data_IF_348168169076
#
_entry.id   IF_348168169076
#
_cell.length_a   1.000
_cell.length_b   1.000
_cell.length_c   1.000
_cell.angle_alpha   90.00
_cell.angle_beta   90.00
_cell.angle_gamma   90.00
#
_symmetry.space_group_name_H-M   'P 1'
#
loop_
_entity.id
_entity.type
_entity.pdbx_description
1 polymer ?
#
# COMPACT_ATOMS: atom_id res chain seq x y z
N UNK A 1 -9.01 33.57 -4.55
CA UNK A 1 -8.58 34.42 -4.95
C UNK A 1 -7.95 34.15 -6.50
N UNK A 2 -7.43 33.39 -6.86
CA UNK A 2 -7.13 33.59 -8.36
C UNK A 2 -8.65 33.28 -8.70
N UNK A 3 -9.84 32.44 -8.62
CA UNK A 3 -10.56 32.34 -9.00
C UNK A 3 -11.38 34.11 -9.57
N UNK A 4 -11.52 35.11 -8.77
CA UNK A 4 -11.96 36.18 -8.27
C UNK A 4 -11.24 37.29 -8.90
N UNK A 5 -9.86 37.45 -9.16
CA UNK A 5 -9.13 37.67 -10.22
C UNK A 5 -9.40 37.44 -11.59
N UNK A 6 -10.02 35.97 -12.02
CA UNK A 6 -10.24 35.53 -13.39
C UNK A 6 -11.80 35.57 -14.23
N UNK A 7 -12.56 36.40 -12.78
CA UNK A 7 -13.96 36.76 -12.88
C UNK A 7 -14.39 37.51 -13.07
N UNK A 8 -13.41 38.44 -11.84
CA UNK A 8 -13.83 40.40 -11.59
C UNK A 8 -13.02 41.21 -12.75
N UNK A 9 -11.88 40.81 -12.21
CA UNK A 9 -11.06 41.47 -12.77
C UNK A 9 -10.84 41.23 -14.20
N UNK A 10 -10.94 39.84 -14.84
CA UNK A 10 -10.38 39.67 -16.46
C UNK A 10 -11.53 39.40 -17.46
N UNK A 11 -12.94 39.41 -16.04
CA UNK A 11 -14.67 39.02 -17.11
C UNK A 11 -14.03 37.76 -17.79
N UNK A 12 -13.50 36.58 -17.07
CA UNK A 12 -13.06 35.56 -17.87
C UNK A 12 -14.70 34.48 -17.06
N UNK A 13 -15.36 34.11 -18.35
CA UNK A 13 -16.64 33.36 -17.87
C UNK A 13 -16.19 32.00 -16.72
N UNK A 14 -17.07 32.25 -15.82
CA UNK A 14 -16.79 30.92 -14.61
C UNK A 14 -17.15 29.54 -15.28
N UNK A 15 -17.80 29.33 -16.28
CA UNK A 15 -17.80 27.61 -16.43
C UNK A 15 -16.77 27.27 -17.48
N UNK A 16 -16.17 28.30 -17.92
CA UNK A 16 -14.79 28.12 -18.46
C UNK A 16 -13.41 28.10 -17.23
N UNK A 17 -14.03 28.02 -15.98
CA UNK A 17 -12.69 27.74 -14.90
C UNK A 17 -12.96 26.26 -14.32
N UNK A 18 -12.04 25.28 -14.25
CA UNK A 18 -11.87 23.57 -14.04
C UNK A 18 -11.49 23.83 -12.89
N UNK A 19 -11.66 23.49 -11.59
CA UNK A 19 -10.68 23.05 -10.60
C UNK A 19 -10.63 21.51 -10.78
N UNK A 20 -9.11 20.65 -10.53
CA UNK A 20 -9.03 19.76 -10.16
C UNK A 20 -8.12 19.41 -8.77
N UNK A 21 -9.04 19.36 -7.30
CA UNK A 21 -8.69 19.17 -6.30
C UNK A 21 -7.50 17.60 -6.20
N UNK A 22 -7.78 17.07 -7.47
CA UNK A 22 -6.71 15.58 -7.04
C UNK A 22 -6.86 14.65 -6.80
N UNK A 23 -7.78 13.54 -7.35
CA UNK A 23 -7.60 12.35 -6.40
C UNK A 23 -6.49 11.04 -6.23
N UNK A 24 -6.03 11.17 -4.75
CA UNK A 24 -5.21 10.59 -4.54
C UNK A 24 -5.72 9.08 -4.05
N UNK A 25 -4.93 8.15 -4.09
CA UNK A 25 -5.32 7.18 -3.93
C UNK A 25 -5.43 6.30 -2.28
N UNK A 26 -6.74 5.51 -2.19
CA UNK A 26 -6.85 5.09 -0.65
C UNK A 26 -6.74 3.72 -0.93
N UNK A 27 -6.82 3.16 0.52
CA UNK A 27 -7.12 1.84 1.06
C UNK A 27 -5.23 1.48 0.51
N UNK A 28 -4.23 2.36 1.10
CA UNK A 28 -2.91 2.24 0.89
C UNK A 28 -2.31 1.53 2.39
N UNK A 29 -3.11 1.41 3.14
CA UNK A 29 -2.30 1.06 4.57
C UNK A 29 -1.67 1.88 5.30
N UNK A 30 -1.70 2.95 4.40
CA UNK A 30 -0.79 4.33 5.64
C UNK A 30 -2.17 4.82 5.89
N UNK A 31 -1.67 5.16 7.16
CA UNK A 31 -3.23 6.15 8.16
C UNK A 31 -3.90 7.36 7.55
N UNK A 32 -2.49 8.24 7.16
CA UNK A 32 -2.58 9.72 7.05
C UNK A 32 -3.22 9.14 5.17
N UNK A 33 -3.52 8.26 4.74
CA UNK A 33 -3.76 8.15 3.11
C UNK A 33 -5.74 8.14 3.54
N UNK A 34 -6.38 7.60 4.47
CA UNK A 34 -7.81 7.25 4.35
C UNK A 34 -8.95 7.91 4.33
N UNK A 35 -8.31 9.14 4.47
CA UNK A 35 -9.42 10.55 4.50
C UNK A 35 -8.88 10.97 2.86
N UNK A 36 -8.40 10.18 2.25
CA UNK A 36 -7.77 11.77 1.06
C UNK A 36 -9.35 11.30 -0.16
N UNK A 37 -10.47 10.55 0.06
CA UNK A 37 -11.51 11.01 -0.56
C UNK A 37 -12.43 11.68 -0.25
N UNK A 38 -12.83 10.82 1.33
CA UNK A 38 -13.60 12.05 2.25
C UNK A 38 -13.31 13.61 2.14
N UNK A 39 -11.93 13.74 1.76
CA UNK A 39 -11.21 15.41 1.34
C UNK A 39 -11.44 15.64 0.08
N UNK A 40 -11.35 14.56 -0.69
CA UNK A 40 -11.97 15.29 -2.37
C UNK A 40 -13.21 15.40 -2.32
N UNK A 41 -14.11 14.47 -1.64
CA UNK A 41 -15.45 14.86 -1.65
C UNK A 41 -15.96 16.36 -1.07
N UNK A 42 -15.17 16.35 0.12
CA UNK A 42 -15.14 18.11 1.08
C UNK A 42 -15.04 19.08 0.22
N UNK A 43 -13.53 18.99 -0.19
CA UNK A 43 -12.93 19.96 -0.94
C UNK A 43 -14.10 20.15 -2.57
N UNK A 44 -14.75 19.31 -3.18
CA UNK A 44 -15.47 19.62 -4.30
C UNK A 44 -16.90 20.62 -3.88
N UNK A 45 -17.52 19.64 -2.78
CA UNK A 45 -18.64 20.72 -1.91
C UNK A 45 -18.25 22.16 -2.03
N UNK A 46 -17.15 22.72 -1.14
CA UNK A 46 -16.46 24.16 -0.86
C UNK A 46 -16.41 24.41 -2.02
N UNK A 47 -15.99 23.83 -3.41
CA UNK A 47 -15.70 24.44 -4.38
C UNK A 47 -16.96 25.37 -4.90
N UNK A 48 -17.72 24.02 -5.15
CA UNK A 48 -18.83 24.27 -5.75
C UNK A 48 -20.10 25.58 -5.09
N UNK A 49 -19.85 25.87 -3.86
CA UNK A 49 -20.55 26.17 -2.68
C UNK A 49 -19.97 27.87 -2.67
N UNK A 50 -18.51 27.62 -3.20
CA UNK A 50 -18.20 28.86 -3.28
C UNK A 50 -17.49 30.30 -4.50
N UNK A 51 -17.36 28.90 -5.02
CA UNK A 51 -17.37 29.70 -6.91
C UNK A 51 -17.98 29.13 -7.49
N UNK A 52 -18.88 29.77 -8.02
CA UNK A 52 -20.39 29.39 -8.74
C UNK A 52 -20.42 29.50 -9.97
N UNK A 53 -20.75 28.34 -10.97
CA UNK A 53 -20.62 28.37 -11.94
C UNK A 53 -18.86 27.62 -12.61
N UNK A 54 -18.23 27.13 -11.74
CA UNK A 54 -16.95 27.05 -12.28
C UNK A 54 -17.17 25.42 -12.37
N UNK A 55 -16.42 24.34 -12.76
CA UNK A 55 -16.49 22.78 -12.77
C UNK A 55 -15.22 22.15 -11.99
N UNK A 56 -15.60 20.84 -11.31
CA UNK A 56 -14.80 20.11 -10.79
C UNK A 56 -14.46 19.28 -11.39
N UNK A 57 -13.32 18.47 -11.62
CA UNK A 57 -12.70 17.73 -12.35
C UNK A 57 -12.05 16.50 -11.20
N UNK A 58 -11.61 15.00 -11.76
CA UNK A 58 -11.00 14.16 -11.18
C UNK A 58 -10.57 12.82 -11.85
N UNK A 59 -9.57 12.59 -12.07
CA UNK A 59 -9.17 11.58 -12.15
C UNK A 59 -9.47 10.22 -11.38
N UNK A 60 -10.79 9.55 -11.61
CA UNK A 60 -11.14 8.77 -11.04
C UNK A 60 -10.67 7.35 -10.47
N UNK A 61 -9.72 7.08 -11.94
CA UNK A 61 -8.82 5.80 -11.92
C UNK A 61 -7.64 5.93 -10.79
N UNK A 62 -7.36 6.52 -9.97
CA UNK A 62 -6.20 7.07 -8.95
C UNK A 62 -6.64 6.59 -7.94
N UNK A 63 -8.02 6.83 -7.46
CA UNK A 63 -8.78 6.49 -5.87
C UNK A 63 -8.43 4.88 -6.03
N UNK A 64 -8.39 4.08 -6.81
CA UNK A 64 -8.37 2.79 -6.89
C UNK A 64 -6.87 2.13 -7.15
N UNK A 65 -5.92 2.91 -7.44
CA UNK A 65 -4.48 2.38 -7.80
C UNK A 65 -3.91 1.16 -6.89
N UNK A 66 -4.41 1.15 -5.39
CA UNK A 66 -3.72 0.20 -4.69
C UNK A 66 -4.55 -1.59 -5.14
N UNK A 67 -5.22 -1.42 -6.15
CA UNK A 67 -5.85 -2.60 -6.28
C UNK A 67 -5.94 -2.74 -7.73
N UNK A 68 -4.81 -1.93 -8.35
CA UNK A 68 -4.34 -1.92 -9.90
C UNK A 68 -4.33 -4.32 -10.07
N UNK A 69 -5.23 -4.61 -10.83
CA UNK A 69 -5.16 -5.42 -11.91
C UNK A 69 -6.26 -6.95 -11.44
N UNK A 70 -6.94 -5.86 -10.26
CA UNK A 70 -8.27 -6.76 -9.76
C UNK A 70 -9.41 -5.53 -10.59
N UNK A 71 -9.35 -5.77 -11.69
CA UNK A 71 -10.41 -4.94 -12.37
C UNK A 71 -11.95 -4.29 -11.80
N UNK A 72 -12.78 -5.94 -11.06
CA UNK A 72 -13.56 -6.03 -10.23
C UNK A 72 -13.77 -5.04 -9.73
N UNK A 73 -13.26 -5.22 -8.38
CA UNK A 73 -12.94 -4.24 -7.47
C UNK A 73 -12.72 -2.75 -7.84
N UNK A 74 -12.18 -2.38 -8.94
CA UNK A 74 -11.48 -1.43 -9.29
C UNK A 74 -12.74 -0.41 -9.45
N UNK A 75 -13.61 -1.10 -10.62
CA UNK A 75 -15.10 -0.62 -11.41
C UNK A 75 -15.94 -0.41 -10.22
N UNK A 76 -16.04 -1.65 -9.24
CA UNK A 76 -16.82 -0.79 -8.33
C UNK A 76 -16.81 0.23 -7.45
N UNK A 77 -15.23 0.36 -7.16
CA UNK A 77 -14.72 1.95 -6.34
C UNK A 77 -14.93 2.86 -7.21
N UNK A 78 -14.77 2.93 -8.61
CA UNK A 78 -15.22 3.76 -9.36
C UNK A 78 -16.62 4.35 -9.31
N UNK A 79 -17.20 3.33 -9.38
CA UNK A 79 -18.94 3.79 -9.45
C UNK A 79 -19.54 4.12 -8.10
N UNK A 80 -18.64 3.55 -6.87
CA UNK A 80 -18.98 4.37 -5.71
C UNK A 80 -18.47 5.78 -5.52
N UNK A 81 -17.46 5.88 -6.15
CA UNK A 81 -16.43 6.91 -5.75
C UNK A 81 -17.84 8.14 -6.49
N UNK A 82 -18.00 7.60 -8.11
CA UNK A 82 -18.86 8.52 -8.53
C UNK A 82 -19.89 9.00 -8.22
N UNK A 83 -20.94 7.62 -7.57
CA UNK A 83 -21.76 7.99 -6.57
C UNK A 83 -21.92 9.19 -5.26
N UNK A 84 -20.81 9.31 -4.78
CA UNK A 84 -20.45 10.60 -3.89
C UNK A 84 -20.36 11.62 -4.31
N UNK A 85 -18.83 11.37 -5.44
CA UNK A 85 -18.69 12.72 -6.02
C UNK A 85 -19.66 13.46 -6.64
N UNK A 86 -20.59 12.85 -7.18
CA UNK A 86 -21.35 13.85 -8.47
C UNK A 86 -22.88 14.48 -7.17
N UNK A 87 -22.33 13.61 -6.31
CA UNK A 87 -23.81 14.23 -5.28
C UNK A 87 -23.02 15.62 -4.47
N UNK A 88 -21.96 15.53 -4.30
CA UNK A 88 -20.65 16.95 -4.07
C UNK A 88 -20.55 17.99 -5.08
N UNK A 89 -20.89 17.41 -6.67
CA UNK A 89 -20.23 18.36 -7.43
C UNK A 89 -19.57 18.40 -7.94
N UNK A 90 -18.99 16.85 -8.52
CA UNK A 90 -18.41 16.46 -9.19
C UNK A 90 -19.11 16.47 -10.95
N UNK A 91 -18.15 17.29 -11.50
CA UNK A 91 -19.39 17.07 -13.22
C UNK A 91 -18.10 16.79 -14.21
N UNK A 92 -16.92 16.21 -13.84
CA UNK A 92 -15.86 15.87 -15.03
C UNK A 92 -15.10 14.66 -14.54
N UNK A 93 -15.93 13.58 -14.64
CA UNK A 93 -14.65 12.40 -14.49
C UNK A 93 -14.15 11.77 -15.68
N UNK A 94 -12.34 11.62 -14.85
CA UNK A 94 -11.83 11.12 -16.08
C UNK A 94 -11.60 9.80 -15.73
N UNK A 95 -12.31 8.78 -16.78
CA UNK A 95 -12.11 7.57 -16.28
C UNK A 95 -12.76 6.44 -17.92
N UNK A 96 -12.70 5.06 -17.47
CA UNK A 96 -13.07 4.17 -19.01
C UNK A 96 -14.93 4.41 -18.74
N UNK A 97 -15.53 4.99 -18.90
CA UNK A 97 -17.24 4.95 -19.09
C UNK A 97 -17.61 3.66 -19.29
N UNK A 98 -17.24 2.64 -19.88
CA UNK A 98 -17.91 1.51 -20.39
C UNK A 98 -17.41 0.43 -19.62
N UNK A 99 -16.75 0.21 -18.85
CA UNK A 99 -16.56 -0.83 -17.41
C UNK A 99 -16.80 -0.49 -15.98
N UNK A 100 -17.49 0.92 -16.10
CA UNK A 100 -18.49 1.13 -14.89
C UNK A 100 -19.95 0.63 -14.63
N UNK A 101 -19.71 -0.22 -13.87
CA UNK A 101 -21.32 -1.04 -13.27
C UNK A 101 -21.88 0.27 -12.64
N UNK A 102 -23.49 -0.24 -12.88
CA UNK A 102 -24.20 0.41 -12.20
C UNK A 102 -24.11 0.90 -10.63
N UNK A 103 -24.61 1.57 -9.98
CA UNK A 103 -23.83 1.57 -8.27
C UNK A 103 -24.79 0.29 -7.73
N UNK A 104 -26.33 0.55 -7.77
CA UNK A 104 -27.19 -0.87 -7.50
C UNK A 104 -26.78 -2.21 -7.79
N UNK A 105 -25.83 -2.40 -8.73
CA UNK A 105 -25.99 -4.06 -9.29
C UNK A 105 -24.85 -4.57 -8.43
N UNK A 106 -23.76 -3.23 -7.75
CA UNK A 106 -22.58 -3.77 -6.91
C UNK A 106 -23.11 -5.06 -6.23
N UNK A 107 -22.22 -5.95 -5.69
CA UNK A 107 -22.84 -6.41 -5.12
C UNK A 107 -22.31 -6.43 -3.44
N UNK A 108 -23.69 -6.12 -2.14
CA UNK A 108 -23.96 -5.44 -1.34
C UNK A 108 -22.85 -5.72 -0.10
N UNK A 109 -22.06 -7.04 -0.19
CA UNK A 109 -20.80 -6.60 0.70
C UNK A 109 -19.59 -6.25 0.57
N UNK A 110 -19.31 -6.13 -0.86
CA UNK A 110 -18.27 -5.18 -1.43
C UNK A 110 -18.46 -4.47 -1.58
N UNK A 111 -19.94 -3.63 -1.58
CA UNK A 111 -20.31 -2.29 -2.14
C UNK A 111 -20.09 -1.54 -0.23
N UNK A 112 -20.58 -2.26 0.70
CA UNK A 112 -20.31 -1.84 1.91
C UNK A 112 -19.04 -1.51 2.56
N UNK A 113 -17.78 -2.48 2.43
CA UNK A 113 -16.93 -2.66 2.21
C UNK A 113 -15.91 -1.33 1.44
N UNK A 114 -16.50 -1.09 0.45
CA UNK A 114 -15.67 -0.06 -0.55
C UNK A 114 -16.07 1.44 0.08
N UNK A 115 -17.60 1.83 0.75
CA UNK A 115 -17.76 2.73 1.59
C UNK A 115 -17.57 3.11 2.63
N UNK A 116 -17.13 1.99 3.29
CA UNK A 116 -16.29 2.09 4.66
C UNK A 116 -14.88 2.82 4.58
N UNK A 117 -14.39 1.92 3.08
CA UNK A 117 -13.12 2.98 2.36
C UNK A 117 -13.20 4.33 2.64
N UNK A 118 -14.30 4.65 1.39
CA UNK A 118 -14.61 5.66 0.86
C UNK A 118 -14.63 6.65 1.47
N UNK A 119 -15.82 6.48 2.50
CA UNK A 119 -16.05 7.61 3.23
C UNK A 119 -15.31 7.52 4.70
N UNK A 120 -14.33 6.79 4.66
CA UNK A 120 -13.60 6.62 6.28
C UNK A 120 -14.41 6.35 7.32
N UNK A 121 -15.32 5.51 7.44
CA UNK A 121 -16.39 5.09 8.21
C UNK A 121 -15.90 4.61 10.01
N UNK A 122 -14.97 4.05 9.56
CA UNK A 122 -13.87 3.01 10.34
C UNK A 122 -11.97 2.89 10.75
N UNK A 123 -12.14 2.55 11.80
CA UNK A 123 -10.17 2.80 11.44
C UNK A 123 -9.96 1.16 10.85
N UNK A 124 -11.09 -0.18 10.46
CA UNK A 124 -10.26 -1.12 10.01
C UNK A 124 -10.68 -1.52 9.17
N UNK A 125 -11.49 -0.02 8.18
CA UNK A 125 -11.88 0.16 6.59
C UNK A 125 -11.15 -0.47 5.92
N UNK A 126 -10.18 -0.18 5.84
CA UNK A 126 -8.74 -0.07 4.76
C UNK A 126 -8.59 -1.85 4.97
N UNK A 127 -8.31 -2.16 5.93
CA UNK A 127 -7.75 -3.95 6.54
C UNK A 127 -8.75 -4.75 6.05
N UNK A 128 -10.49 -4.29 6.18
CA UNK A 128 -11.05 -5.52 5.56
C UNK A 128 -11.01 -5.47 4.59
N UNK A 129 -11.26 -4.02 3.15
CA UNK A 129 -11.13 -4.14 2.08
C UNK A 129 -10.04 -4.79 1.01
N UNK A 130 -9.00 -5.07 1.80
CA UNK A 130 -7.75 -5.18 1.89
C UNK A 130 -7.22 -6.98 1.67
N UNK A 131 -8.12 -7.31 2.87
CA UNK A 131 -8.49 -8.84 3.17
C UNK A 131 -9.26 -9.61 2.26
N UNK A 132 -10.53 -8.73 1.91
CA UNK A 132 -11.81 -9.38 1.07
C UNK A 132 -10.81 -8.97 -0.13
N UNK A 133 -10.43 -8.35 -0.56
CA UNK A 133 -9.86 -8.46 -1.98
C UNK A 133 -8.60 -9.42 -1.91
N UNK A 134 -8.16 -10.09 -1.54
CA UNK A 134 -7.48 -11.36 -1.10
C UNK A 134 -8.22 -12.55 -1.26
N UNK A 135 -8.92 -12.48 -0.86
CA UNK A 135 -10.31 -13.99 -0.53
C UNK A 135 -10.51 -14.52 -2.51
N UNK A 136 -10.86 -13.01 -3.31
CA UNK A 136 -11.44 -12.47 -4.74
C UNK A 136 -10.14 -13.66 -5.22
N UNK A 137 -8.97 -12.76 -5.39
CA UNK A 137 -7.96 -13.09 -6.23
C UNK A 137 -7.48 -14.69 -5.64
N UNK A 138 -7.94 -15.74 -4.71
CA UNK A 138 -7.91 -16.91 -4.34
C UNK A 138 -9.16 -17.63 -5.43
N UNK A 139 -9.94 -17.15 -5.73
CA UNK A 139 -11.26 -17.81 -6.46
C UNK A 139 -10.85 -18.25 -7.98
N UNK A 140 -9.61 -17.21 -8.24
CA UNK A 140 -9.17 -17.77 -9.64
C UNK A 140 -7.63 -18.39 -9.66
N UNK A 141 -7.16 -18.47 -8.09
CA UNK A 141 -6.13 -19.85 -8.32
C UNK A 141 -6.42 -21.03 -7.63
N UNK A 142 -6.57 -21.74 -8.48
CA UNK A 142 -6.93 -23.63 -7.92
C UNK A 142 -5.45 -23.64 -6.95
N UNK A 143 -5.62 -23.65 -5.64
CA UNK A 143 -5.03 -23.84 -4.53
C UNK A 143 -4.07 -25.14 -4.98
N UNK A 144 -3.08 -24.33 -5.64
CA UNK A 144 -1.80 -25.65 -6.06
C UNK A 144 -1.76 -26.59 -4.88
N UNK A 145 -2.04 -27.33 -5.27
CA UNK A 145 -1.27 -28.73 -3.56
C UNK A 145 0.45 -28.64 -4.09
N UNK A 146 1.16 -27.71 -3.65
CA UNK A 146 2.29 -27.25 -3.60
C UNK A 146 2.30 -26.87 -1.90
N UNK A 147 1.25 -27.17 -0.92
CA UNK A 147 1.54 -27.14 0.34
C UNK A 147 3.45 -27.91 1.24
N UNK A 148 4.04 -28.88 0.03
CA UNK A 148 4.98 -29.44 0.31
C UNK A 148 6.42 -29.38 -0.27
N UNK A 149 6.35 -28.80 -1.68
CA UNK A 149 7.47 -29.02 -2.25
C UNK A 149 8.16 -27.83 -2.12
N UNK A 150 7.73 -26.52 -1.68
CA UNK A 150 8.68 -25.46 -1.49
C UNK A 150 9.32 -25.40 -0.12
N UNK A 151 8.93 -26.16 0.69
CA UNK A 151 9.28 -26.53 2.53
C UNK A 151 10.64 -27.11 1.85
N UNK A 152 11.29 -27.91 0.48
CA UNK A 152 12.13 -28.87 0.38
C UNK A 152 13.01 -27.93 -0.17
N UNK A 153 13.08 -26.77 -0.92
CA UNK A 153 14.29 -25.81 -0.98
C UNK A 153 15.21 -25.27 0.03
N UNK A 154 16.00 -24.71 -0.37
CA UNK A 154 17.13 -24.25 0.34
C UNK A 154 16.15 -22.90 1.17
N UNK A 155 16.97 -22.80 2.38
CA UNK A 155 16.05 -21.58 2.63
C UNK A 155 16.39 -20.16 2.44
N UNK A 156 17.22 -19.78 1.43
CA UNK A 156 17.01 -18.34 1.05
C UNK A 156 15.67 -18.57 -0.03
N UNK A 157 15.47 -19.30 -0.56
CA UNK A 157 14.57 -19.90 -1.89
C UNK A 157 12.92 -19.87 -0.78
N UNK A 158 12.72 -20.38 0.62
CA UNK A 158 11.86 -20.55 1.21
C UNK A 158 11.43 -19.14 1.84
N UNK A 159 12.31 -18.50 2.49
CA UNK A 159 12.41 -17.31 2.81
C UNK A 159 12.32 -16.26 1.61
N UNK A 160 12.62 -16.41 0.42
CA UNK A 160 11.73 -15.48 -0.83
C UNK A 160 10.00 -16.01 -1.31
N UNK A 161 9.82 -17.25 -0.94
CA UNK A 161 8.98 -17.67 -1.42
C UNK A 161 7.54 -17.06 -0.54
N UNK A 162 8.31 -17.58 1.00
CA UNK A 162 7.42 -16.49 1.88
C UNK A 162 7.07 -15.14 1.77
N UNK A 163 7.79 -14.38 1.29
CA UNK A 163 7.82 -12.70 1.15
C UNK A 163 6.67 -12.77 -0.11
N UNK A 164 6.97 -13.18 -1.18
CA UNK A 164 6.21 -13.22 -2.61
C UNK A 164 5.10 -13.84 -2.41
N UNK A 165 4.78 -14.71 -1.19
CA UNK A 165 3.12 -15.32 -1.30
C UNK A 165 2.76 -14.53 -0.07
N UNK A 166 3.25 -13.87 1.05
CA UNK A 166 2.87 -13.32 2.04
C UNK A 166 2.39 -14.29 3.54
N UNK A 167 3.77 -15.37 3.53
CA UNK A 167 3.33 -16.49 4.67
C UNK A 167 4.00 -16.32 5.75
N UNK A 168 3.40 -15.88 7.02
CA UNK A 168 4.18 -15.87 8.29
C UNK A 168 4.45 -16.63 8.60
N UNK A 169 3.96 -18.33 8.65
CA UNK A 169 4.41 -18.99 9.52
C UNK A 169 5.63 -19.81 9.78
N UNK A 170 6.28 -19.97 8.61
CA UNK A 170 7.28 -20.65 9.02
C UNK A 170 8.62 -19.34 9.12
N UNK A 171 8.40 -18.54 9.16
CA UNK A 171 9.34 -17.21 8.71
C UNK A 171 10.42 -16.75 9.56
N UNK A 172 9.91 -16.99 10.74
CA UNK A 172 10.69 -17.07 11.65
C UNK A 172 11.76 -17.96 12.21
N UNK A 173 11.32 -19.55 11.62
CA UNK A 173 12.30 -20.58 11.55
C UNK A 173 13.10 -20.54 10.49
N UNK A 174 12.72 -19.98 9.52
CA UNK A 174 13.25 -20.04 8.30
C UNK A 174 14.59 -18.62 8.51
N UNK A 175 14.24 -18.07 9.27
CA UNK A 175 15.03 -16.42 9.21
C UNK A 175 16.31 -17.01 10.02
N UNK A 176 15.87 -17.48 11.52
CA UNK A 176 17.24 -18.45 12.25
C UNK A 176 17.78 -19.23 11.49
N UNK A 177 17.41 -20.05 10.70
CA UNK A 177 18.01 -20.86 9.82
C UNK A 177 19.04 -20.66 8.83
N UNK A 178 18.62 -19.49 8.42
CA UNK A 178 19.49 -18.37 7.20
C UNK A 178 20.64 -18.36 8.49
N UNK A 179 20.04 -17.27 9.67
CA UNK A 179 21.18 -16.41 10.73
C UNK A 179 22.45 -17.03 10.46
N UNK A 180 22.17 -18.87 11.10
CA UNK A 180 23.49 -19.62 11.28
C UNK A 180 24.19 -19.94 9.77
N UNK A 181 23.99 -19.53 9.23
CA UNK A 181 24.41 -19.48 7.48
C UNK A 181 25.23 -18.34 7.06
N UNK A 182 24.90 -17.11 7.59
CA UNK A 182 25.71 -15.85 7.24
C UNK A 182 26.57 -15.49 9.05
N UNK A 183 27.38 -15.05 8.08
CA UNK A 183 28.50 -14.75 9.07
C UNK A 183 28.02 -13.38 10.33
N UNK A 184 26.94 -12.12 9.52
CA UNK A 184 26.48 -11.38 10.49
C UNK A 184 24.90 -11.32 10.23
N UNK A 185 23.92 -11.15 11.11
CA UNK A 185 22.83 -11.23 10.87
C UNK A 185 22.35 -10.37 10.10
N UNK A 186 22.74 -9.24 9.78
CA UNK A 186 22.64 -7.50 8.71
C UNK A 186 22.76 -8.68 7.18
N UNK A 187 23.52 -9.93 7.17
CA UNK A 187 23.49 -9.69 5.59
C UNK A 187 22.42 -10.63 5.48
N UNK A 188 21.48 -11.57 6.10
CA UNK A 188 20.54 -11.74 6.14
C UNK A 188 19.47 -10.90 5.68
N UNK A 189 19.52 -9.82 5.94
CA UNK A 189 18.63 -8.96 5.61
C UNK A 189 18.87 -8.64 4.34
N UNK A 190 20.32 -7.98 4.21
CA UNK A 190 20.84 -7.49 2.75
C UNK A 190 20.67 -8.29 1.74
N UNK A 191 20.57 -10.09 1.95
CA UNK A 191 20.56 -10.64 0.83
C UNK A 191 19.02 -11.63 0.96
N UNK A 192 19.10 -12.60 1.47
CA UNK A 192 17.83 -13.26 1.19
C UNK A 192 16.57 -12.86 1.21
N UNK A 193 16.76 -11.84 2.17
CA UNK A 193 15.41 -11.46 2.90
C UNK A 193 14.81 -9.95 1.55
N UNK A 194 16.07 -8.98 1.67
CA UNK A 194 16.09 -8.11 0.31
C UNK A 194 15.57 -8.04 -1.02
N UNK A 195 16.70 -10.04 -1.53
CA UNK A 195 16.01 -10.82 -2.55
C UNK A 195 14.60 -11.01 -2.90
N UNK A 196 14.37 -11.06 -1.46
CA UNK A 196 12.30 -11.91 -1.61
C UNK A 196 11.92 -10.75 -1.54
N UNK A 197 12.63 -9.48 -1.44
CA UNK A 197 11.52 -7.63 -1.48
C UNK A 197 11.81 -7.00 -2.71
N UNK A 198 12.66 -7.65 -3.79
CA UNK A 198 12.84 -7.11 -5.12
C UNK A 198 12.14 -7.92 -5.92
N UNK A 199 11.75 -9.43 -5.64
CA UNK A 199 10.63 -9.89 -6.25
C UNK A 199 9.71 -9.38 -6.27
N UNK A 200 9.14 -9.26 -5.21
CA UNK A 200 7.66 -8.18 -4.78
C UNK A 200 7.70 -6.89 -5.77
N UNK A 201 8.55 -6.53 -5.69
CA UNK A 201 8.73 -4.89 -5.95
C UNK A 201 8.61 -4.80 -7.66
N UNK A 202 9.20 -6.10 -8.16
CA UNK A 202 8.91 -6.34 -9.83
C UNK A 202 7.75 -6.46 -10.02
N UNK A 203 7.36 -7.40 -8.99
CA UNK A 203 5.61 -7.49 -9.34
C UNK A 203 4.66 -6.96 -8.85
N UNK A 204 4.79 -5.85 -8.35
CA UNK A 204 4.29 -4.97 -8.48
C UNK A 204 3.89 -4.10 -9.24
N UNK A 205 5.32 -3.45 -9.71
CA UNK A 205 5.81 -2.65 -10.69
C UNK A 205 5.38 -3.11 -12.22
N UNK A 206 4.89 -4.70 -12.47
CA UNK A 206 4.63 -5.19 -13.70
C UNK A 206 3.57 -5.29 -13.16
N UNK A 207 2.35 -4.98 -12.07
CA UNK A 207 0.78 -4.90 -12.02
C UNK A 207 0.09 -6.70 -11.66
N UNK A 208 1.27 -7.49 -11.35
CA UNK A 208 1.06 -9.00 -11.18
C UNK A 208 0.98 -9.03 -9.97
N UNK A 209 1.46 -7.88 -8.77
CA UNK A 209 0.88 -8.32 -7.38
C UNK A 209 0.36 -7.10 -6.92
N UNK A 210 -0.45 -7.15 -6.15
CA UNK A 210 -1.89 -5.66 -5.83
C UNK A 210 -1.14 -5.31 -4.05
N UNK A 211 -1.16 -3.84 -4.16
CA UNK A 211 -0.83 -3.50 -2.81
C UNK A 211 -1.17 -4.33 -1.85
N UNK A 212 -2.40 -4.86 -1.58
CA UNK A 212 -2.47 -5.67 -0.37
C UNK A 212 -1.74 -7.03 0.08
N UNK A 213 -1.12 -7.65 -1.44
CA UNK A 213 -0.28 -8.24 -1.12
C UNK A 213 1.49 -7.82 -1.15
N UNK A 214 1.64 -6.61 -1.10
CA UNK A 214 2.57 -6.01 -0.64
C UNK A 214 2.78 -5.96 0.78
N UNK A 215 1.64 -5.03 1.30
CA UNK A 215 1.70 -5.05 2.19
C UNK A 215 1.57 -6.71 3.45
N UNK A 216 1.49 -7.36 3.02
CA UNK A 216 1.39 -9.02 3.47
C UNK A 216 2.93 -9.33 3.15
N UNK A 217 3.64 -8.93 2.38
CA UNK A 217 5.10 -8.98 2.16
C UNK A 217 5.82 -8.16 3.11
N UNK A 218 5.57 -6.50 3.57
CA UNK A 218 5.95 -6.08 4.35
C UNK A 218 6.11 -6.97 6.06
N UNK A 219 4.78 -6.92 6.20
CA UNK A 219 4.48 -7.86 7.16
C UNK A 219 5.18 -8.98 7.66
N UNK A 220 5.62 -9.84 6.75
CA UNK A 220 6.44 -11.26 6.67
C UNK A 220 7.84 -10.36 7.00
N UNK A 221 8.26 -9.68 6.26
CA UNK A 221 9.54 -9.11 6.25
C UNK A 221 9.74 -8.51 7.50
N UNK A 222 9.05 -7.83 8.04
CA UNK A 222 8.69 -7.10 9.75
C UNK A 222 9.23 -8.35 10.51
N UNK A 223 8.49 -9.35 10.55
CA UNK A 223 8.62 -10.43 11.38
C UNK A 223 9.83 -11.25 11.28
N UNK A 224 10.49 -11.35 10.06
CA UNK A 224 11.62 -12.05 9.70
C UNK A 224 12.79 -11.12 10.49
N UNK A 225 12.97 -10.06 10.36
CA UNK A 225 13.65 -8.45 10.34
C UNK A 225 13.74 -8.76 12.40
N UNK A 226 12.77 -8.77 12.98
CA UNK A 226 12.74 -9.19 14.33
C UNK A 226 12.96 -10.24 15.29
N UNK A 227 13.19 -11.41 14.43
CA UNK A 227 14.02 -12.21 14.81
C UNK A 227 15.47 -12.17 14.45
N UNK A 228 16.20 -11.07 13.93
CA UNK A 228 17.38 -10.82 13.96
C UNK A 228 17.95 -9.50 14.62
N UNK A 229 16.72 -8.35 15.54
CA UNK A 229 17.33 -7.64 16.08
C UNK A 229 18.38 -8.00 17.26
N UNK A 230 17.63 -9.20 18.20
CA UNK A 230 18.53 -9.42 19.61
C UNK A 230 20.24 -9.56 18.88
N UNK A 231 20.15 -10.09 18.37
CA UNK A 231 21.63 -10.80 17.48
C UNK A 231 22.36 -9.65 17.26
N UNK A 232 21.93 -8.74 15.99
CA UNK A 232 22.69 -7.50 15.84
C UNK A 232 22.63 -6.58 17.13
N UNK A 233 22.32 -6.27 18.28
CA UNK A 233 22.35 -6.07 19.30
C UNK A 233 23.38 -6.03 20.03
N UNK A 234 23.68 -7.48 20.53
CA UNK A 234 24.68 -8.26 20.73
C UNK A 234 26.04 -8.23 19.90
N UNK A 235 25.63 -8.48 18.61
CA UNK A 235 27.39 -8.13 17.87
C UNK A 235 27.73 -6.49 17.76
N UNK A 236 26.78 -5.52 18.08
CA UNK A 236 26.99 -4.20 18.06
C UNK A 236 27.82 -4.23 19.71
N UNK A 237 27.32 -4.53 20.43
CA UNK A 237 27.64 -4.40 21.73
C UNK A 237 29.08 -5.21 21.90
N UNK A 238 29.13 -6.46 21.71
CA UNK A 238 30.43 -7.02 21.14
C UNK A 238 31.86 -6.09 20.76
N UNK A 239 31.35 -5.81 19.71
CA UNK A 239 32.45 -4.85 18.74
C UNK A 239 32.36 -3.68 19.75
N UNK A 240 31.56 -2.86 20.24
CA UNK A 240 31.90 -1.87 21.31
C UNK A 240 33.16 -2.15 22.53
N UNK A 241 32.50 -3.48 23.24
CA UNK A 241 33.45 -3.55 24.13
C UNK A 241 34.84 -4.35 23.92
N UNK A 242 35.34 -4.91 22.68
CA UNK A 242 36.32 -5.02 21.71
C UNK A 242 37.28 -3.58 21.51
N UNK A 243 35.68 -2.74 20.64
CA UNK A 243 36.56 -1.20 20.92
C UNK A 243 37.41 -0.92 22.18
N UNK A 244 36.46 -0.83 23.54
CA UNK A 244 37.00 -0.55 24.83
C UNK A 244 38.45 -0.94 24.95
N UNK A 245 38.32 -2.30 24.85
CA UNK A 245 39.57 -2.99 25.70
C UNK A 245 40.86 -2.84 24.51
N UNK A 246 40.79 -2.56 23.00
CA UNK A 246 41.50 -1.93 22.56
C UNK A 246 42.21 -0.85 22.98
N UNK A 247 41.23 0.02 23.37
CA UNK A 247 41.69 1.34 23.55
C UNK A 247 42.07 1.66 25.18
N UNK A 248 42.22 0.66 26.33
CA UNK A 248 42.98 0.62 26.94
C UNK A 248 44.49 0.04 27.09
N UNK A 249 44.95 -0.50 26.00
CA UNK A 249 46.09 -1.05 25.70
C UNK A 249 47.24 0.38 25.43
N UNK A 250 47.27 1.31 25.43
CA UNK A 250 47.83 3.10 24.75
C UNK A 250 48.43 4.05 26.19
N UNK A 251 48.56 3.26 27.15
CA UNK A 251 48.86 4.25 28.01
C UNK A 251 50.00 3.30 29.71
N UNK A 252 50.15 2.41 29.28
CA UNK A 252 50.82 1.75 29.93
C UNK A 252 52.75 1.18 29.07
N UNK A 253 53.15 2.51 28.51
CA UNK A 253 54.90 2.05 28.20
C UNK A 253 55.32 3.72 28.05
N UNK A 254 55.27 4.99 29.17
CA UNK A 254 56.43 5.73 28.87
C UNK A 254 56.71 6.51 30.11
N UNK A 255 57.49 6.31 30.96
CA UNK A 255 58.14 6.68 32.40
C UNK A 255 57.65 6.44 33.38
#
# INVERSE_FOLDING_TARGET
RAYKILVDEVNFHPTDIIFDPNILTIATGIEEHNNYAVNFFEATRIIRDTLPGCHVSGGVSNVSFSFRGNSLLREAMHSAFLFHGIDKGLDMGIVNAGLIPNYDDINKELLELIEDVLLNRHEEATEKLLNYSLTMSKEGRKEDKEKSKWREAPVQERLTHSLVKGLDEFVEQDTEEARQQYARPLEVIEGPLMDGMNVVGDLFGAGKMFLPQVIKSARVMKKAVAVLVPYMEIEKEEARQKALESGLAAEETDM
#
